data_IF_274139322870
#
_entry.id   IF_274139322870
#
_cell.length_a   1.000
_cell.length_b   1.000
_cell.length_c   1.000
_cell.angle_alpha   90.00
_cell.angle_beta   90.00
_cell.angle_gamma   90.00
#
_symmetry.space_group_name_H-M   'P 1'
#
loop_
_entity.id
_entity.type
_entity.pdbx_description
1 polymer ?
#
# COMPACT_ATOMS: atom_id res chain seq x y z
N UNK A 1 3.68 -40.48 6.77
CA UNK A 1 3.64 -39.47 5.62
C UNK A 1 2.41 -38.12 5.20
N UNK A 2 3.12 -36.79 5.63
CA UNK A 2 2.21 -36.04 5.38
C UNK A 2 2.02 -35.15 3.94
N UNK A 3 0.88 -34.92 3.99
CA UNK A 3 0.15 -33.82 2.80
C UNK A 3 0.26 -32.74 3.79
N UNK A 4 1.20 -31.70 3.65
CA UNK A 4 0.70 -29.81 3.88
C UNK A 4 0.61 -29.70 2.95
N UNK A 5 -0.96 -28.90 2.90
CA UNK A 5 -1.40 -27.72 2.13
C UNK A 5 -0.40 -26.48 2.36
N UNK A 6 0.21 -25.87 1.77
CA UNK A 6 0.76 -24.57 2.59
C UNK A 6 0.39 -23.14 1.18
N UNK A 7 -0.23 -21.97 1.92
CA UNK A 7 -0.28 -21.13 1.45
C UNK A 7 0.72 -19.65 1.74
N UNK A 8 1.69 -19.01 0.59
CA UNK A 8 1.95 -17.70 0.91
C UNK A 8 1.96 -16.72 1.05
N UNK A 9 2.03 -15.82 2.00
CA UNK A 9 1.11 -14.90 2.52
C UNK A 9 1.55 -13.55 0.82
N UNK A 10 0.44 -13.28 0.69
CA UNK A 10 0.72 -12.30 -0.95
C UNK A 10 0.46 -13.19 -1.95
N UNK A 11 0.57 -14.46 -2.24
CA UNK A 11 1.10 -15.09 -3.50
C UNK A 11 -0.77 -15.82 -3.77
N UNK A 12 -1.31 -16.05 -2.96
CA UNK A 12 -2.72 -15.85 -3.15
C UNK A 12 -3.24 -18.05 -3.30
N UNK A 13 -2.17 -18.77 -4.07
CA UNK A 13 -2.11 -19.86 -4.10
C UNK A 13 -1.87 -21.09 -3.21
N UNK A 14 -2.67 -22.00 -2.51
CA UNK A 14 -2.19 -22.81 -1.92
C UNK A 14 -1.32 -23.89 -2.75
N UNK A 15 -0.65 -24.65 -2.33
CA UNK A 15 0.05 -25.64 -2.65
C UNK A 15 0.60 -26.74 -1.89
N UNK A 16 0.74 -27.92 -1.90
CA UNK A 16 1.15 -29.11 -1.31
C UNK A 16 2.22 -29.60 -1.41
N UNK A 17 3.11 -30.12 -0.24
CA UNK A 17 4.51 -30.83 0.22
C UNK A 17 4.44 -31.36 0.66
N UNK A 18 4.64 -32.46 0.40
CA UNK A 18 4.74 -34.34 1.00
C UNK A 18 5.84 -34.31 1.76
N UNK A 19 5.85 -34.83 2.92
CA UNK A 19 6.94 -34.83 3.87
C UNK A 19 6.56 -35.39 5.28
N UNK A 20 7.86 -36.78 5.94
CA UNK A 20 8.12 -37.37 6.50
C UNK A 20 7.30 -36.83 8.21
N UNK A 21 6.15 -37.24 8.52
CA UNK A 21 5.95 -36.36 9.30
C UNK A 21 7.51 -36.46 11.38
N UNK A 22 8.45 -37.37 10.75
CA UNK A 22 9.65 -36.99 11.91
C UNK A 22 10.50 -35.82 11.79
N UNK A 23 10.38 -35.53 10.27
CA UNK A 23 11.56 -34.00 10.02
C UNK A 23 10.92 -33.05 10.70
N UNK A 24 12.10 -32.10 10.59
CA UNK A 24 11.41 -30.99 11.35
C UNK A 24 11.30 -29.95 10.12
N UNK A 25 10.52 -28.37 11.14
CA UNK A 25 10.45 -27.25 10.19
C UNK A 25 11.20 -26.95 9.45
N UNK A 26 12.90 -27.39 9.52
CA UNK A 26 13.92 -26.76 8.75
C UNK A 26 13.74 -27.25 7.40
N UNK A 27 13.18 -29.03 7.66
CA UNK A 27 13.39 -29.55 6.05
C UNK A 27 11.97 -29.37 5.84
N UNK A 28 11.13 -28.57 6.09
CA UNK A 28 10.01 -28.14 5.35
C UNK A 28 10.06 -27.00 4.84
N UNK A 29 11.14 -25.93 5.49
CA UNK A 29 11.37 -24.69 4.57
C UNK A 29 12.52 -25.28 3.46
N UNK A 30 13.06 -26.21 3.71
CA UNK A 30 14.18 -26.62 2.29
C UNK A 30 12.75 -27.00 1.37
N UNK A 31 12.44 -27.67 1.89
CA UNK A 31 11.41 -28.26 0.50
C UNK A 31 10.16 -26.92 -0.21
N UNK A 32 9.62 -26.45 0.43
CA UNK A 32 9.15 -25.45 0.41
C UNK A 32 10.14 -24.34 -0.48
N UNK A 33 11.10 -23.88 -0.51
CA UNK A 33 12.32 -23.28 -1.04
C UNK A 33 12.24 -24.33 -2.44
N UNK A 34 12.43 -25.56 -1.95
CA UNK A 34 12.48 -26.27 -3.19
C UNK A 34 11.04 -25.75 -4.73
N UNK A 35 10.11 -26.30 -3.91
CA UNK A 35 8.94 -26.56 -4.66
C UNK A 35 8.70 -25.01 -5.30
N UNK A 36 8.83 -23.62 -4.71
CA UNK A 36 8.41 -22.32 -4.93
C UNK A 36 10.01 -21.96 -5.87
N UNK A 37 10.85 -22.51 -5.84
CA UNK A 37 12.57 -22.21 -6.67
C UNK A 37 13.03 -21.14 -6.09
N UNK A 38 12.59 -20.50 -4.99
CA UNK A 38 13.09 -19.56 -4.25
C UNK A 38 14.58 -19.48 -4.25
N UNK A 39 15.59 -18.31 -4.60
CA UNK A 39 16.24 -18.05 -4.58
C UNK A 39 17.33 -17.60 -3.58
N UNK A 40 16.24 -16.98 -2.45
CA UNK A 40 16.86 -17.07 -1.05
C UNK A 40 17.12 -17.54 0.20
N UNK A 41 18.14 -18.03 0.94
CA UNK A 41 17.65 -19.17 1.98
C UNK A 41 17.03 -19.58 2.94
N UNK A 42 16.62 -21.06 2.60
CA UNK A 42 15.30 -21.73 3.32
C UNK A 42 14.93 -21.46 4.80
N UNK A 43 16.03 -21.05 5.47
CA UNK A 43 16.11 -20.50 6.62
C UNK A 43 15.38 -19.23 7.15
N UNK A 44 15.00 -18.27 6.23
CA UNK A 44 14.76 -16.75 6.28
C UNK A 44 13.00 -16.94 6.01
N UNK A 45 12.62 -17.96 5.92
CA UNK A 45 11.32 -18.46 5.71
C UNK A 45 10.24 -18.47 6.94
N UNK A 46 9.61 -18.10 7.45
CA UNK A 46 9.02 -17.98 8.64
C UNK A 46 7.38 -18.76 8.22
N UNK A 47 7.38 -19.47 9.01
CA UNK A 47 5.96 -20.57 8.96
C UNK A 47 5.27 -21.07 9.92
N UNK A 48 3.99 -20.77 9.89
CA UNK A 48 2.81 -20.13 10.73
C UNK A 48 1.39 -21.86 10.80
N UNK A 49 1.18 -22.19 11.97
CA UNK A 49 0.06 -22.96 11.48
C UNK A 49 -0.90 -22.33 11.13
N UNK A 50 -1.78 -22.66 10.08
CA UNK A 50 -3.04 -22.44 9.52
C UNK A 50 -3.66 -22.37 9.84
N UNK A 51 -4.36 -22.41 11.95
CA UNK A 51 -5.34 -22.30 12.56
C UNK A 51 -6.21 -21.11 12.89
N UNK A 52 -7.48 -21.46 12.79
CA UNK A 52 -8.89 -20.48 13.29
C UNK A 52 -8.89 -20.83 14.67
N UNK A 53 -8.94 -19.61 15.38
CA UNK A 53 -9.15 -19.30 17.40
C UNK A 53 -7.89 -19.89 17.59
N UNK A 54 -7.53 -20.81 18.86
CA UNK A 54 -6.64 -21.25 19.40
C UNK A 54 -5.61 -22.38 19.26
N UNK A 55 -4.56 -22.44 19.89
CA UNK A 55 -4.20 -23.50 19.51
C UNK A 55 -4.62 -25.24 19.50
N UNK A 56 -5.14 -25.22 20.80
CA UNK A 56 -5.93 -26.50 21.31
C UNK A 56 -7.17 -26.93 20.87
N UNK A 57 -8.13 -25.34 20.80
CA UNK A 57 -8.87 -25.97 20.11
C UNK A 57 -9.61 -24.61 18.73
N UNK A 58 -8.61 -24.90 18.32
CA UNK A 58 -8.64 -24.03 16.95
C UNK A 58 -9.18 -25.42 15.81
N UNK A 59 -9.31 -24.55 14.51
CA UNK A 59 -9.43 -25.47 13.32
C UNK A 59 -8.61 -25.19 12.35
N UNK A 60 -7.95 -26.38 11.88
CA UNK A 60 -7.09 -26.02 10.28
C UNK A 60 -8.07 -24.97 9.28
N UNK A 61 -7.41 -24.15 8.94
CA UNK A 61 -8.28 -23.02 7.74
C UNK A 61 -8.76 -23.79 6.62
N UNK A 62 -9.67 -23.65 6.03
CA UNK A 62 -10.51 -24.35 4.59
C UNK A 62 -9.78 -23.80 3.44
N UNK A 63 -10.00 -24.21 2.95
CA UNK A 63 -9.83 -23.73 0.64
C UNK A 63 -10.84 -22.52 0.91
N UNK A 64 -11.79 -23.16 1.27
CA UNK A 64 -13.17 -22.14 1.18
C UNK A 64 -13.65 -21.27 1.70
N UNK A 65 -12.41 -20.92 3.20
CA UNK A 65 -12.54 -19.74 4.05
C UNK A 65 -12.28 -18.37 3.48
N UNK A 66 -13.67 -17.63 3.47
CA UNK A 66 -12.76 -16.26 3.10
C UNK A 66 -11.68 -15.24 3.77
N UNK A 67 -11.29 -15.98 4.87
CA UNK A 67 -9.89 -15.29 5.29
C UNK A 67 -8.70 -15.75 4.66
N UNK A 68 -8.80 -16.41 3.82
CA UNK A 68 -7.92 -16.75 2.36
C UNK A 68 -7.58 -15.46 1.83
N UNK A 69 -8.28 -14.72 1.33
CA UNK A 69 -8.86 -13.69 0.40
C UNK A 69 -7.42 -12.75 1.04
N UNK A 70 -7.69 -12.75 2.82
CA UNK A 70 -6.71 -11.78 3.49
C UNK A 70 -4.99 -12.15 3.35
N UNK A 71 -5.20 -13.61 3.21
CA UNK A 71 -4.08 -14.12 2.91
C UNK A 71 -3.26 -14.06 1.36
N UNK A 72 -4.00 -13.96 0.95
CA UNK A 72 -3.85 -13.50 -0.55
C UNK A 72 -3.30 -12.45 -0.97
N UNK A 73 -3.56 -11.72 -0.32
CA UNK A 73 -3.45 -10.06 -0.46
C UNK A 73 -2.74 -9.78 0.92
N UNK A 74 -1.10 -9.03 0.43
CA UNK A 74 -0.33 -8.54 1.41
C UNK A 74 -0.74 -7.26 1.79
N UNK A 75 -2.31 -6.62 1.19
CA UNK A 75 -2.71 -5.12 1.19
C UNK A 75 -4.24 -5.34 2.31
N UNK A 76 -3.89 -6.18 3.06
CA UNK A 76 -4.67 -6.08 4.93
C UNK A 76 -4.38 -6.27 5.82
N UNK A 77 -2.94 -5.78 5.83
CA UNK A 77 -2.59 -6.17 7.15
C UNK A 77 -1.73 -7.06 7.14
N UNK A 78 -0.95 -7.74 8.39
CA UNK A 78 -0.34 -8.82 8.48
C UNK A 78 -1.37 -9.67 8.84
N UNK A 79 -1.84 -10.91 8.26
CA UNK A 79 -3.00 -11.78 8.75
C UNK A 79 -2.34 -12.21 10.08
N UNK A 80 -3.63 -12.44 10.44
CA UNK A 80 -3.95 -12.90 11.90
C UNK A 80 -3.30 -14.24 12.23
N UNK A 81 -3.30 -14.99 11.11
CA UNK A 81 -2.47 -16.33 11.27
C UNK A 81 -1.52 -15.98 11.77
N UNK A 82 -0.39 -14.66 11.26
CA UNK A 82 0.91 -14.56 11.55
C UNK A 82 0.95 -14.35 12.64
N UNK A 83 1.27 -15.14 13.69
CA UNK A 83 1.37 -14.47 15.50
C UNK A 83 2.17 -15.20 15.64
N UNK A 84 3.10 -14.77 16.74
CA UNK A 84 3.80 -15.52 17.29
C UNK A 84 3.68 -16.75 18.52
N UNK A 85 2.35 -16.89 18.68
CA UNK A 85 1.68 -18.50 18.72
C UNK A 85 1.85 -19.83 18.10
N UNK A 86 1.39 -18.94 17.16
CA UNK A 86 1.48 -20.46 15.85
C UNK A 86 2.53 -20.11 15.27
N UNK A 87 3.71 -19.75 15.14
CA UNK A 87 4.90 -19.86 14.80
C UNK A 87 6.08 -20.93 14.88
N UNK A 88 5.65 -21.72 13.65
CA UNK A 88 6.19 -22.94 13.66
C UNK A 88 8.07 -22.93 14.32
N UNK A 89 8.77 -23.24 15.55
CA UNK A 89 10.13 -23.47 15.50
C UNK A 89 11.02 -24.66 14.52
N UNK A 90 12.02 -24.04 14.51
CA UNK A 90 12.86 -24.93 13.48
C UNK A 90 13.00 -26.00 13.86
N UNK A 91 13.77 -26.60 14.91
CA UNK A 91 14.06 -27.49 15.66
C UNK A 91 13.55 -28.36 16.21
N UNK A 92 11.56 -28.44 15.90
CA UNK A 92 10.36 -29.26 16.01
C UNK A 92 10.13 -29.70 15.30
N UNK A 93 9.92 -31.43 15.50
CA UNK A 93 9.38 -32.12 14.41
C UNK A 93 7.46 -31.66 13.99
N UNK A 94 7.84 -32.55 12.55
CA UNK A 94 6.64 -31.47 12.61
C UNK A 94 5.27 -32.71 12.84
N UNK A 95 5.71 -33.79 13.22
CA UNK A 95 5.05 -34.66 14.15
C UNK A 95 3.85 -33.90 15.16
N UNK A 96 5.09 -33.13 16.11
CA UNK A 96 4.24 -32.41 17.38
C UNK A 96 3.41 -31.52 16.46
N UNK A 97 3.27 -30.92 15.58
CA UNK A 97 1.95 -30.15 14.74
C UNK A 97 1.13 -30.94 14.46
N UNK A 98 0.92 -31.96 14.15
CA UNK A 98 0.20 -32.39 13.42
C UNK A 98 -0.05 -33.84 13.24
N UNK A 99 -0.11 -34.53 14.77
CA UNK A 99 -0.46 -35.99 15.53
C UNK A 99 -1.46 -35.89 16.61
N UNK A 100 -2.18 -34.55 16.41
CA UNK A 100 -2.97 -34.43 17.33
C UNK A 100 -2.58 -34.70 19.25
N UNK A 101 -3.21 -33.41 19.42
CA UNK A 101 -2.78 -33.70 21.33
C UNK A 101 -2.94 -31.81 21.39
N UNK A 102 -1.88 -31.21 21.50
CA UNK A 102 -1.66 -29.82 22.25
C UNK A 102 -2.71 -29.01 20.61
N UNK A 103 -2.86 -29.58 19.72
CA UNK A 103 -2.58 -28.84 18.68
C UNK A 103 -4.15 -29.82 17.45
N UNK A 104 -5.27 -29.62 17.03
CA UNK A 104 -6.12 -30.17 16.26
C UNK A 104 -5.43 -31.08 15.47
N UNK A 105 -6.49 -32.59 15.09
CA UNK A 105 -6.02 -33.23 14.64
C UNK A 105 -5.71 -33.10 13.32
N UNK A 106 -5.03 -33.39 12.68
CA UNK A 106 -4.61 -33.60 11.26
C UNK A 106 -5.41 -34.01 10.50
N UNK A 107 -5.91 -33.15 9.16
CA UNK A 107 -6.92 -33.93 8.43
C UNK A 107 -6.80 -33.40 7.14
N UNK A 108 -6.60 -34.13 6.12
CA UNK A 108 -5.67 -33.30 4.90
C UNK A 108 -7.05 -33.05 3.78
N UNK A 109 -8.38 -33.16 4.18
CA UNK A 109 -9.44 -32.82 3.34
C UNK A 109 -9.67 -31.32 3.36
N UNK A 110 -8.94 -30.82 2.30
CA UNK A 110 -9.55 -29.62 1.71
C UNK A 110 -9.28 -28.21 2.54
N UNK A 111 -8.29 -28.11 3.56
CA UNK A 111 -7.54 -27.45 4.58
C UNK A 111 -6.46 -26.96 4.27
N UNK A 112 -6.10 -25.64 4.69
CA UNK A 112 -4.76 -25.13 4.63
C UNK A 112 -3.43 -25.75 6.08
N UNK A 113 -2.52 -25.94 6.22
CA UNK A 113 -1.94 -26.30 7.08
C UNK A 113 -1.51 -25.23 7.72
N UNK A 114 -0.21 -24.36 6.54
CA UNK A 114 0.87 -23.66 6.94
C UNK A 114 0.77 -22.24 6.33
N UNK A 115 1.28 -21.80 6.82
CA UNK A 115 1.02 -20.06 6.43
C UNK A 115 2.54 -20.05 6.05
N UNK A 116 3.24 -19.43 5.14
CA UNK A 116 4.28 -18.99 4.89
C UNK A 116 4.51 -17.58 4.59
N UNK A 117 5.44 -17.13 5.56
CA UNK A 117 5.70 -15.70 5.31
C UNK A 117 7.21 -15.81 4.70
N UNK A 118 7.37 -14.60 3.76
CA UNK A 118 8.80 -14.64 2.95
C UNK A 118 9.20 -13.06 3.50
N UNK A 119 10.76 -13.18 4.07
CA UNK A 119 11.28 -12.19 3.82
C UNK A 119 10.75 -10.51 3.51
N UNK A 120 10.39 -9.92 4.06
CA UNK A 120 10.05 -8.22 3.21
C UNK A 120 11.07 -8.02 2.24
N UNK A 121 12.12 -7.91 2.91
CA UNK A 121 13.63 -7.72 1.44
C UNK A 121 13.23 -8.40 0.12
N UNK A 122 12.92 -9.92 0.77
CA UNK A 122 12.88 -10.91 -0.63
C UNK A 122 11.69 -10.58 -1.42
N UNK A 123 10.62 -10.10 -1.06
CA UNK A 123 9.28 -9.50 -1.54
C UNK A 123 9.76 -8.83 -2.53
N UNK A 124 10.65 -8.03 -2.65
CA UNK A 124 11.26 -7.37 -3.77
C UNK A 124 11.85 -7.43 -4.66
N UNK A 125 12.38 -8.99 -4.17
CA UNK A 125 13.51 -10.08 -5.16
C UNK A 125 12.66 -11.37 -5.84
N UNK A 126 11.79 -11.93 -5.03
CA UNK A 126 10.81 -12.46 -5.33
C UNK A 126 9.95 -11.80 -7.16
N UNK A 127 10.87 -12.13 -8.08
CA UNK A 127 9.96 -11.73 -9.28
C UNK A 127 9.03 -12.69 -9.30
N UNK A 128 7.58 -12.09 -9.03
CA UNK A 128 6.37 -13.39 -9.34
C UNK A 128 6.96 -14.12 -10.92
N UNK A 129 6.60 -15.62 -10.93
CA UNK A 129 6.76 -16.41 -11.79
C UNK A 129 5.52 -16.48 -13.15
N UNK A 130 5.10 -15.34 -12.49
CA UNK A 130 3.55 -15.11 -13.45
C UNK A 130 3.86 -13.28 -13.06
N UNK A 131 4.18 -12.95 -14.22
CA UNK A 131 3.99 -11.02 -13.70
C UNK A 131 2.60 -11.07 -13.70
N UNK A 132 2.30 -10.15 -12.55
CA UNK A 132 0.41 -9.80 -12.37
C UNK A 132 0.98 -8.46 -13.23
N UNK A 133 0.56 -8.89 -14.80
CA UNK A 133 0.17 -8.22 -15.85
C UNK A 133 -0.84 -7.20 -14.85
N UNK A 134 -0.40 -5.71 -15.41
CA UNK A 134 -1.73 -4.92 -14.99
C UNK A 134 -3.22 -5.57 -15.46
N UNK A 135 -4.62 -5.02 -14.59
CA UNK A 135 -5.61 -6.08 -15.16
C UNK A 135 -6.10 -5.64 -16.75
N UNK A 136 -6.71 -5.71 -17.85
CA UNK A 136 -6.71 -5.64 -18.81
C UNK A 136 -7.59 -4.04 -19.09
N UNK A 137 -7.95 -3.50 -17.84
CA UNK A 137 -8.76 -2.12 -18.19
C UNK A 137 -7.52 -1.47 -17.35
N UNK A 138 -6.36 -1.80 -16.45
CA UNK A 138 -5.74 -1.00 -15.93
C UNK A 138 -4.45 -0.59 -17.50
N UNK A 139 -4.18 -1.60 -17.95
CA UNK A 139 -2.84 -1.92 -19.09
C UNK A 139 -3.79 -0.55 -20.17
N UNK A 140 -5.04 -1.16 -20.18
CA UNK A 140 -6.19 -0.23 -21.42
C UNK A 140 -5.82 1.34 -21.16
N UNK A 141 -5.84 1.74 -19.41
CA UNK A 141 -5.08 3.01 -19.35
C UNK A 141 -4.24 3.18 -19.41
N UNK A 142 -2.92 2.72 -19.35
CA UNK A 142 -2.32 2.73 -19.56
C UNK A 142 -1.53 3.20 -20.67
N UNK A 143 -2.26 2.40 -21.80
CA UNK A 143 -2.04 2.14 -22.91
C UNK A 143 -2.78 3.73 -23.59
N UNK A 144 -3.73 3.88 -23.12
CA UNK A 144 -4.53 5.42 -23.45
C UNK A 144 -3.41 6.59 -22.87
N UNK A 145 -3.16 6.29 -21.90
CA UNK A 145 -2.14 7.49 -20.80
C UNK A 145 -0.80 7.97 -21.79
N UNK A 146 -0.36 6.49 -22.67
CA UNK A 146 0.66 6.67 -23.00
C UNK A 146 0.69 7.75 -24.85
N UNK A 147 -0.32 7.37 -25.52
CA UNK A 147 -0.94 7.75 -26.41
C UNK A 147 -1.11 9.88 -25.95
N UNK A 148 -1.72 9.90 -24.69
CA UNK A 148 -1.93 11.41 -24.90
C UNK A 148 -0.75 11.66 -24.82
N UNK A 149 0.89 11.11 -23.56
CA UNK A 149 1.90 11.90 -23.41
C UNK A 149 2.58 11.97 -24.75
N UNK A 150 2.71 11.12 -25.54
CA UNK A 150 3.22 11.12 -26.96
C UNK A 150 2.51 12.12 -27.71
N UNK A 151 1.01 12.23 -27.72
CA UNK A 151 1.13 13.50 -28.69
C UNK A 151 1.01 15.05 -27.75
N UNK A 152 1.35 14.85 -26.79
CA UNK A 152 1.83 16.16 -25.61
C UNK A 152 3.12 16.53 -25.86
N UNK A 153 4.23 15.42 -26.54
CA UNK A 153 5.24 15.48 -26.44
C UNK A 153 5.69 15.99 -28.00
N UNK A 154 4.35 15.34 -28.82
CA UNK A 154 4.75 16.23 -30.27
C UNK A 154 4.17 17.44 -30.12
N UNK A 155 3.07 17.97 -29.72
CA UNK A 155 3.09 19.21 -29.66
C UNK A 155 3.64 20.46 -29.10
N UNK A 156 3.91 19.66 -28.11
CA UNK A 156 5.30 20.52 -27.71
C UNK A 156 6.24 20.86 -28.79
N UNK A 157 6.75 19.63 -29.36
CA UNK A 157 7.98 19.90 -30.33
C UNK A 157 7.75 20.40 -31.53
N UNK A 158 6.60 20.86 -31.68
CA UNK A 158 6.10 21.80 -32.92
C UNK A 158 5.61 23.04 -32.51
N UNK A 159 5.33 23.58 -31.79
CA UNK A 159 5.19 24.17 -31.06
C UNK A 159 6.52 25.60 -30.77
N UNK A 160 7.13 26.47 -31.84
CA UNK A 160 8.05 26.54 -32.10
C UNK A 160 8.34 28.33 -31.26
N UNK A 161 7.42 28.64 -30.59
CA UNK A 161 7.70 29.54 -28.71
C UNK A 161 8.30 28.96 -28.33
N UNK A 162 8.05 27.84 -27.44
CA UNK A 162 7.94 27.04 -26.57
C UNK A 162 9.48 25.92 -26.62
N UNK A 163 10.57 26.29 -27.66
CA UNK A 163 11.77 25.04 -27.48
C UNK A 163 12.64 25.65 -26.41
N UNK A 164 12.13 26.77 -25.88
CA UNK A 164 13.10 26.94 -24.68
C UNK A 164 12.32 27.10 -23.13
N UNK A 165 11.47 26.69 -22.92
CA UNK A 165 10.55 25.73 -21.94
C UNK A 165 10.07 24.68 -21.74
N UNK A 166 10.80 23.20 -21.51
CA UNK A 166 10.78 22.00 -20.69
C UNK A 166 9.64 22.22 -19.54
N UNK A 167 8.40 23.12 -19.80
CA UNK A 167 7.04 22.83 -18.74
C UNK A 167 7.27 21.28 -18.79
N UNK A 168 8.05 20.31 -17.31
CA UNK A 168 8.19 18.67 -17.30
C UNK A 168 6.81 18.45 -16.63
N UNK A 169 5.61 19.56 -16.71
CA UNK A 169 4.79 19.07 -15.75
C UNK A 169 3.59 19.08 -16.49
N UNK A 170 2.75 17.27 -16.49
CA UNK A 170 1.72 17.39 -17.03
C UNK A 170 0.51 17.86 -17.46
N UNK A 171 -0.25 18.90 -17.86
CA UNK A 171 -1.62 19.64 -17.59
C UNK A 171 -2.90 18.77 -17.42
N UNK A 172 -3.37 19.07 -16.29
CA UNK A 172 -4.72 18.94 -15.96
C UNK A 172 -5.49 18.32 -17.32
N UNK A 173 -5.58 19.28 -18.44
CA UNK A 173 -6.67 19.14 -19.39
C UNK A 173 -6.60 18.02 -20.00
N UNK A 174 -4.67 17.39 -20.14
CA UNK A 174 -4.67 16.56 -21.17
C UNK A 174 -5.57 15.26 -21.35
N UNK A 175 -5.27 15.00 -19.42
CA UNK A 175 -4.98 13.64 -18.99
C UNK A 175 -7.25 13.58 -18.27
N UNK A 176 -7.04 14.61 -17.74
CA UNK A 176 -8.66 14.49 -17.18
C UNK A 176 -9.95 14.07 -18.21
N UNK A 177 -9.62 13.70 -19.58
CA UNK A 177 -11.02 12.81 -20.00
C UNK A 177 -10.26 11.65 -19.88
N UNK A 178 -9.44 10.74 -19.92
CA UNK A 178 -9.44 9.64 -19.38
C UNK A 178 -9.43 9.07 -17.84
N UNK A 179 -9.35 10.43 -17.14
CA UNK A 179 -8.90 9.60 -15.48
C UNK A 179 -10.44 10.13 -15.18
N UNK A 180 -11.48 11.55 -15.63
CA UNK A 180 -12.63 11.42 -15.11
C UNK A 180 -13.09 10.30 -15.41
N UNK A 181 -13.32 10.01 -17.08
CA UNK A 181 -14.11 8.85 -17.19
C UNK A 181 -14.29 7.78 -16.38
N UNK A 182 -13.19 7.13 -15.62
CA UNK A 182 -13.26 6.28 -14.47
C UNK A 182 -13.43 6.94 -13.13
N UNK A 183 -13.24 8.40 -13.02
CA UNK A 183 -13.87 8.47 -11.71
C UNK A 183 -14.56 8.25 -11.36
N UNK A 184 -15.07 8.49 -9.71
CA UNK A 184 -16.30 8.01 -9.20
C UNK A 184 -16.04 8.52 -7.94
N UNK A 185 -17.05 9.10 -7.23
CA UNK A 185 -16.77 10.08 -5.74
C UNK A 185 -16.87 8.34 -4.53
N UNK A 186 -16.36 8.86 -3.80
CA UNK A 186 -16.06 8.02 -2.67
C UNK A 186 -16.11 8.83 -1.59
N UNK A 187 -16.58 7.91 -0.25
CA UNK A 187 -15.82 8.29 0.98
C UNK A 187 -14.51 8.00 1.55
N UNK A 188 -14.02 8.41 1.59
CA UNK A 188 -12.02 7.45 2.84
C UNK A 188 -12.54 7.54 4.18
N UNK A 189 -13.20 5.77 4.54
CA UNK A 189 -13.33 5.60 5.73
C UNK A 189 -11.98 6.04 6.67
N UNK A 190 -12.66 6.83 8.12
CA UNK A 190 -11.61 7.47 9.05
C UNK A 190 -11.84 6.51 10.30
N UNK A 191 -10.41 5.74 10.71
CA UNK A 191 -10.24 5.55 12.01
C UNK A 191 -9.91 6.67 13.17
N UNK A 192 -10.66 6.28 14.40
CA UNK A 192 -10.47 7.01 15.55
C UNK A 192 -8.69 7.30 15.65
N UNK A 193 -8.50 8.49 16.02
CA UNK A 193 -7.37 8.87 16.44
C UNK A 193 -7.22 8.94 17.99
N UNK A 194 -5.85 8.61 18.85
CA UNK A 194 -5.95 9.09 19.79
C UNK A 194 -5.79 10.20 20.26
N UNK A 195 -6.28 10.89 21.46
CA UNK A 195 -6.43 12.16 21.38
C UNK A 195 -5.08 12.62 21.89
N UNK A 196 -4.13 11.98 22.61
CA UNK A 196 -3.31 12.64 22.76
C UNK A 196 -1.91 13.07 21.10
N UNK A 197 -2.53 12.12 20.30
CA UNK A 197 -1.80 12.38 18.70
C UNK A 197 -2.46 13.76 18.40
N UNK A 198 -4.11 13.86 18.55
CA UNK A 198 -4.58 15.00 18.12
C UNK A 198 -3.97 16.24 18.88
N UNK A 199 -4.01 16.07 19.98
CA UNK A 199 -3.47 17.68 21.00
C UNK A 199 -2.16 17.99 20.78
N UNK A 200 -1.35 16.29 20.51
CA UNK A 200 0.38 17.20 20.38
C UNK A 200 0.31 17.65 18.68
N UNK A 201 -0.50 17.16 17.25
CA UNK A 201 -1.02 18.13 16.12
C UNK A 201 -1.07 19.31 16.71
N UNK A 202 -2.47 20.12 17.52
CA UNK A 202 -2.44 21.08 17.67
C UNK A 202 -1.89 21.79 18.87
N UNK A 203 -0.85 21.40 19.49
CA UNK A 203 -0.27 22.45 20.10
C UNK A 203 1.12 22.21 19.03
N UNK A 204 0.94 21.77 18.68
CA UNK A 204 2.13 22.08 16.84
C UNK A 204 2.04 23.09 16.25
N UNK A 205 0.68 22.80 16.07
CA UNK A 205 0.38 23.89 14.80
C UNK A 205 0.17 25.04 15.46
N UNK A 206 -0.25 25.49 16.75
CA UNK A 206 -0.68 26.47 17.41
C UNK A 206 0.86 27.28 17.54
N UNK A 207 1.90 26.21 18.14
CA UNK A 207 3.28 27.14 17.39
C UNK A 207 3.57 27.60 16.41
N UNK A 208 3.36 26.68 15.46
CA UNK A 208 3.95 27.00 14.11
C UNK A 208 3.66 28.53 13.70
N UNK A 209 1.91 28.20 13.69
CA UNK A 209 1.04 29.55 12.94
C UNK A 209 1.73 30.88 14.25
N UNK A 210 2.54 30.52 15.30
CA UNK A 210 3.12 32.11 15.70
C UNK A 210 4.48 32.28 15.07
N UNK A 211 5.09 31.67 14.56
CA UNK A 211 6.35 31.64 13.77
C UNK A 211 6.52 31.62 12.25
N UNK A 212 4.88 31.36 11.39
CA UNK A 212 4.70 31.52 10.09
C UNK A 212 3.41 31.63 10.14
N UNK A 213 3.50 33.04 8.95
CA UNK A 213 2.07 33.09 8.60
C UNK A 213 1.31 32.50 7.53
N UNK A 214 0.54 31.49 7.24
CA UNK A 214 0.31 30.63 6.59
C UNK A 214 -0.40 31.41 5.22
N UNK A 215 -0.60 32.65 5.26
CA UNK A 215 -1.15 33.26 4.27
C UNK A 215 -0.04 33.87 2.99
N UNK A 216 1.35 33.74 4.01
CA UNK A 216 2.57 34.24 3.06
C UNK A 216 3.40 33.10 3.17
N UNK A 217 3.26 32.10 3.90
CA UNK A 217 3.99 30.80 3.38
C UNK A 217 4.16 30.51 1.61
N UNK A 218 5.32 30.07 1.82
CA UNK A 218 5.71 29.38 0.06
C UNK A 218 5.62 28.09 0.14
N UNK A 219 5.38 27.44 -1.09
CA UNK A 219 5.06 26.24 -1.43
C UNK A 219 6.20 25.28 -0.66
N UNK A 220 6.87 25.43 -0.74
CA UNK A 220 8.43 24.49 0.01
C UNK A 220 8.37 24.96 1.66
N UNK A 221 7.88 26.05 2.04
CA UNK A 221 7.44 26.10 3.55
C UNK A 221 5.81 25.59 3.79
N UNK A 222 5.79 25.28 3.22
CA UNK A 222 3.81 24.17 3.73
C UNK A 222 4.31 22.83 3.75
N UNK A 223 5.33 22.48 3.75
CA UNK A 223 6.13 20.92 4.11
C UNK A 223 6.25 21.12 5.55
N UNK A 224 6.40 22.15 6.58
CA UNK A 224 6.67 22.35 7.49
C UNK A 224 5.35 21.97 8.23
N UNK A 225 4.19 22.29 7.90
CA UNK A 225 2.77 21.43 8.46
C UNK A 225 2.26 20.49 8.20
N UNK A 226 2.83 19.83 6.80
CA UNK A 226 2.17 18.47 6.51
C UNK A 226 3.07 17.76 6.90
N UNK A 227 4.32 17.59 6.78
CA UNK A 227 5.33 16.30 7.51
C UNK A 227 5.12 16.00 9.06
N UNK A 228 4.86 17.42 9.88
CA UNK A 228 3.98 16.84 11.46
C UNK A 228 2.83 15.75 11.02
N UNK A 229 1.59 16.07 10.46
CA UNK A 229 0.76 15.50 10.37
C UNK A 229 0.70 14.16 9.85
N UNK A 230 1.72 13.86 8.85
CA UNK A 230 2.09 12.51 8.31
C UNK A 230 2.84 11.92 9.56
N UNK A 231 3.91 12.47 10.30
CA UNK A 231 4.77 11.70 11.34
C UNK A 231 4.08 11.40 12.54
N UNK A 232 3.16 12.33 13.35
CA UNK A 232 2.25 12.05 13.94
C UNK A 232 1.32 10.73 14.03
N UNK A 233 0.84 11.03 12.34
CA UNK A 233 -0.26 9.55 12.00
C UNK A 233 0.67 8.14 11.89
N UNK A 234 1.86 8.28 11.52
CA UNK A 234 3.17 7.04 11.67
C UNK A 234 3.64 6.32 12.39
N UNK A 235 3.53 7.25 13.66
CA UNK A 235 4.03 6.98 15.17
C UNK A 235 3.47 6.10 15.70
N UNK A 236 2.28 6.18 15.56
CA UNK A 236 0.55 4.96 15.76
C UNK A 236 1.16 3.67 15.56
N UNK A 237 2.19 3.42 14.39
CA UNK A 237 2.74 2.30 13.57
C UNK A 237 3.98 1.85 14.19
N UNK A 238 4.44 2.57 15.58
CA UNK A 238 5.34 1.87 16.38
C UNK A 238 6.59 1.87 15.46
N UNK A 239 7.53 2.58 14.45
CA UNK A 239 7.95 2.10 13.25
C UNK A 239 7.90 1.49 12.32
N UNK A 240 6.75 0.76 12.28
CA UNK A 240 6.51 -0.03 11.14
C UNK A 240 6.52 0.69 9.20
N UNK A 241 6.32 2.48 9.86
CA UNK A 241 6.10 2.83 8.92
C UNK A 241 7.52 3.70 8.48
N UNK A 242 8.06 3.81 7.28
CA UNK A 242 8.92 4.56 6.44
C UNK A 242 8.10 6.07 5.43
N UNK A 243 8.64 7.46 6.33
CA UNK A 243 8.43 8.48 5.39
C UNK A 243 9.20 8.52 4.32
N UNK A 244 9.53 8.54 3.10
CA UNK A 244 10.63 8.92 1.64
C UNK A 244 9.70 10.75 1.46
N UNK A 245 10.85 11.66 1.76
CA UNK A 245 10.48 12.81 1.31
C UNK A 245 11.29 12.69 -0.27
N UNK A 246 10.65 13.45 -1.00
CA UNK A 246 11.05 13.87 -2.53
C UNK A 246 11.86 13.00 -3.33
N UNK A 247 10.31 12.19 -3.51
CA UNK A 247 10.79 10.89 -4.27
C UNK A 247 10.26 11.24 -5.76
N UNK A 248 10.88 10.17 -6.51
CA UNK A 248 10.19 10.68 -7.99
C UNK A 248 10.55 8.57 -8.51
N UNK A 249 9.73 8.48 -9.50
CA UNK A 249 9.23 7.24 -9.87
C UNK A 249 9.22 7.46 -11.38
N UNK A 250 10.15 5.91 -12.12
CA UNK A 250 10.97 6.34 -13.32
C UNK A 250 9.51 5.12 -13.73
N UNK A 251 8.38 5.85 -14.48
CA UNK A 251 7.77 4.51 -15.40
C UNK A 251 8.84 3.66 -16.29
N UNK A 252 8.72 2.59 -16.88
CA UNK A 252 9.17 1.35 -17.97
C UNK A 252 8.38 1.41 -18.97
N UNK A 253 7.04 1.05 -18.72
CA UNK A 253 5.56 1.12 -19.76
C UNK A 253 5.04 2.42 -19.56
N UNK A 254 4.46 2.98 -18.30
CA UNK A 254 3.88 4.53 -18.63
C UNK A 254 5.00 5.28 -18.98
N UNK A 255 4.73 6.21 -20.17
CA UNK A 255 5.65 6.93 -20.49
C UNK A 255 5.80 8.54 -19.66
N UNK A 256 6.01 8.37 -18.42
CA UNK A 256 6.14 9.12 -16.85
C UNK A 256 6.63 8.95 -15.75
N UNK A 257 7.39 10.07 -14.81
CA UNK A 257 7.89 10.29 -14.13
C UNK A 257 6.49 10.72 -12.78
N UNK A 258 6.10 9.89 -11.76
CA UNK A 258 5.56 10.26 -10.28
C UNK A 258 6.48 11.06 -9.59
N UNK A 259 5.85 11.81 -9.10
CA UNK A 259 6.87 13.01 -8.15
C UNK A 259 5.92 13.40 -7.35
N UNK A 260 6.71 13.19 -6.14
CA UNK A 260 6.05 12.99 -4.75
C UNK A 260 6.92 13.85 -3.85
N UNK A 261 6.11 14.51 -3.24
CA UNK A 261 5.94 15.31 -1.90
C UNK A 261 6.68 14.36 -0.77
N UNK A 262 5.87 13.51 -0.74
CA UNK A 262 6.34 12.51 0.72
C UNK A 262 5.68 11.16 0.31
N UNK A 263 6.03 10.17 0.64
CA UNK A 263 5.59 8.72 0.51
C UNK A 263 5.90 7.87 1.54
N UNK A 264 4.60 7.56 1.89
CA UNK A 264 4.49 6.78 3.46
C UNK A 264 4.27 5.28 2.92
N UNK A 265 5.26 4.56 3.62
CA UNK A 265 5.30 3.06 3.14
C UNK A 265 5.03 2.00 4.52
N UNK A 266 4.04 0.99 4.39
CA UNK A 266 4.31 0.10 5.22
C UNK A 266 3.76 -0.97 4.40
N UNK A 267 5.39 -2.42 4.47
CA UNK A 267 4.71 -3.03 3.66
C UNK A 267 4.65 -2.76 2.44
N UNK A 268 3.48 -3.82 1.42
CA UNK A 268 3.26 -3.30 0.49
C UNK A 268 2.24 -2.08 0.28
N UNK A 269 1.86 -1.64 1.15
CA UNK A 269 1.05 -0.41 1.43
C UNK A 269 2.06 0.75 1.16
N UNK A 270 1.34 1.96 -0.01
CA UNK A 270 2.36 2.77 -0.45
C UNK A 270 1.03 4.20 -0.24
N UNK A 271 1.18 5.19 0.19
CA UNK A 271 0.54 6.34 0.04
C UNK A 271 1.47 7.25 -0.66
N UNK A 272 0.93 8.05 -1.60
CA UNK A 272 2.24 8.89 -2.39
C UNK A 272 1.18 10.19 -2.18
N UNK A 273 1.97 11.57 -2.21
CA UNK A 273 1.50 12.71 -1.52
C UNK A 273 1.99 13.93 -2.31
N UNK A 274 1.00 14.48 -3.26
CA UNK A 274 1.73 15.53 -3.82
C UNK A 274 1.17 16.69 -3.31
N UNK A 275 2.12 18.05 -3.43
CA UNK A 275 1.97 19.18 -2.48
C UNK A 275 1.15 19.95 -4.01
N UNK A 276 -0.09 20.59 -3.78
CA UNK A 276 -0.61 21.09 -4.71
C UNK A 276 -0.31 22.80 -4.40
N UNK A 277 0.68 22.84 -5.98
CA UNK A 277 1.44 23.96 -6.18
C UNK A 277 0.65 25.14 -6.48
N UNK A 278 0.49 26.73 -5.96
CA UNK A 278 -0.06 27.67 -6.76
C UNK A 278 -1.58 27.61 -6.13
N UNK A 279 -2.11 26.84 -5.52
CA UNK A 279 -3.45 26.33 -5.24
C UNK A 279 -4.23 25.65 -6.23
N UNK A 280 -3.39 25.51 -7.12
CA UNK A 280 -3.88 24.35 -8.37
C UNK A 280 -4.06 23.12 -8.06
N UNK A 281 -4.84 22.23 -7.56
CA UNK A 281 -5.60 21.26 -7.59
C UNK A 281 -5.49 20.07 -8.46
N UNK A 282 -6.11 21.04 -9.69
CA UNK A 282 -6.24 20.24 -10.99
C UNK A 282 -4.61 19.67 -11.27
N UNK A 283 -4.05 20.15 -11.44
CA UNK A 283 -2.05 20.62 -11.54
C UNK A 283 -2.00 19.44 -10.84
N UNK A 284 -2.02 19.51 -9.57
CA UNK A 284 -1.83 18.44 -8.17
C UNK A 284 -2.62 17.00 -8.74
N UNK A 285 -3.66 16.96 -8.94
CA UNK A 285 -4.12 15.76 -9.20
C UNK A 285 -3.86 15.14 -10.90
N UNK A 286 -3.20 16.29 -12.05
CA UNK A 286 -2.79 15.55 -13.02
C UNK A 286 -1.30 14.92 -12.15
N UNK A 287 -0.65 15.43 -11.45
CA UNK A 287 0.34 15.05 -11.27
C UNK A 287 0.23 13.84 -10.23
N UNK A 288 -0.39 13.71 -9.38
CA UNK A 288 -0.86 12.25 -8.20
C UNK A 288 -1.28 11.31 -9.29
N UNK A 289 -2.29 11.94 -10.49
CA UNK A 289 -2.82 10.57 -10.78
C UNK A 289 -1.95 9.84 -11.88
N UNK A 290 -1.22 10.41 -12.78
CA UNK A 290 0.03 9.86 -13.47
C UNK A 290 0.79 9.18 -12.96
N UNK A 291 1.16 9.78 -11.47
CA UNK A 291 2.32 8.88 -10.47
C UNK A 291 1.87 7.70 -10.34
N UNK A 292 0.12 8.08 -9.92
CA UNK A 292 -0.48 6.57 -9.05
C UNK A 292 -0.15 5.26 -10.54
N UNK A 293 -0.31 5.87 -11.94
CA UNK A 293 -0.03 4.80 -12.48
C UNK A 293 1.12 4.26 -12.59
N UNK A 294 2.02 5.31 -12.54
CA UNK A 294 3.59 4.75 -12.66
C UNK A 294 4.03 4.13 -11.32
N UNK A 295 3.20 3.96 -9.97
CA UNK A 295 3.45 3.46 -8.68
C UNK A 295 2.86 1.90 -9.14
N UNK A 296 1.59 1.74 -10.02
CA UNK A 296 1.43 0.63 -9.99
C UNK A 296 1.77 -0.37 -10.51
N UNK A 297 2.54 0.69 -11.96
CA UNK A 297 3.21 -0.11 -12.57
C UNK A 297 4.42 -0.65 -12.16
N UNK A 298 5.36 -0.05 -11.52
CA UNK A 298 6.57 -0.43 -11.20
C UNK A 298 6.26 -1.40 -9.87
N UNK A 299 5.54 -1.13 -8.99
CA UNK A 299 5.07 -1.92 -8.09
C UNK A 299 3.98 -3.20 -8.10
N UNK A 300 3.91 -3.44 -9.08
CA UNK A 300 2.84 -4.66 -9.42
C UNK A 300 1.46 -4.21 -8.18
N UNK A 301 0.77 -2.93 -8.17
CA UNK A 301 -0.12 -2.29 -7.42
C UNK A 301 -1.81 -2.42 -7.67
N UNK A 302 -2.16 -3.72 -7.30
CA UNK A 302 -3.79 -3.01 -7.94
C UNK A 302 -4.34 -2.00 -7.13
N UNK A 303 -4.07 -1.07 -6.41
CA UNK A 303 -4.41 -0.09 -5.50
C UNK A 303 -3.28 0.84 -5.17
N UNK A 304 -3.47 1.87 -5.45
CA UNK A 304 -2.44 3.33 -5.49
C UNK A 304 -3.11 4.00 -4.51
N UNK A 305 -2.89 4.60 -3.11
CA UNK A 305 -3.77 5.75 -2.30
C UNK A 305 -2.60 6.87 -2.95
N UNK A 306 -3.41 7.89 -3.27
CA UNK A 306 -2.85 9.36 -3.64
C UNK A 306 -3.35 10.38 -2.58
N UNK A 307 -2.67 11.31 -2.81
CA UNK A 307 -3.03 12.65 -1.54
C UNK A 307 -2.80 13.94 -2.34
N UNK A 308 -3.38 14.78 -2.28
CA UNK A 308 -3.23 16.14 -2.45
C UNK A 308 -3.53 17.09 -1.88
N UNK A 309 -2.42 17.76 -1.47
CA UNK A 309 -2.78 18.76 -0.61
C UNK A 309 -1.71 20.15 -0.54
N UNK A 310 -2.23 21.04 0.21
CA UNK A 310 -1.67 22.00 0.24
C UNK A 310 -1.90 22.34 1.86
N UNK A 311 -1.85 21.67 2.93
CA UNK A 311 -2.30 21.99 3.97
C UNK A 311 -3.53 22.50 4.42
N UNK A 312 -3.85 22.98 3.63
CA UNK A 312 -5.02 23.73 3.84
C UNK A 312 -6.45 22.95 3.31
N UNK A 313 -5.72 22.18 2.28
CA UNK A 313 -6.95 21.50 1.79
C UNK A 313 -6.40 19.96 1.56
N UNK A 314 -6.74 19.26 1.96
CA UNK A 314 -6.55 17.50 1.80
C UNK A 314 -7.64 16.83 0.46
N UNK A 315 -7.27 16.08 -0.57
CA UNK A 315 -7.63 15.26 -1.31
C UNK A 315 -7.43 14.08 -1.52
N UNK A 316 -7.92 13.22 -1.23
CA UNK A 316 -7.70 11.53 -1.43
C UNK A 316 -8.21 10.63 -2.55
N UNK A 317 -7.12 10.20 -3.04
CA UNK A 317 -7.52 9.38 -3.98
C UNK A 317 -7.38 7.41 -4.17
N UNK A 318 -7.73 6.74 -4.53
CA UNK A 318 -7.74 5.27 -4.46
C UNK A 318 -7.62 5.00 -6.45
N UNK A 319 -6.46 5.45 -6.81
CA UNK A 319 -6.60 3.97 -8.11
C UNK A 319 -6.49 2.52 -7.95
N UNK A 320 -7.48 2.07 -8.67
CA UNK A 320 -7.39 0.40 -8.24
C UNK A 320 -7.38 0.19 -10.01
N UNK A 321 -7.60 -1.08 -9.79
CA UNK A 321 -7.32 -1.86 -11.92
C UNK A 321 -8.31 -1.16 -12.18
N UNK A 322 -9.16 -0.99 -12.14
CA UNK A 322 -10.85 -0.54 -12.48
C UNK A 322 -11.25 0.83 -12.75
N UNK A 323 -11.24 0.88 -11.82
CA UNK A 323 -11.64 2.81 -11.61
C UNK A 323 -10.16 3.87 -10.42
N UNK A 324 -10.80 4.75 -10.60
CA UNK A 324 -10.26 5.80 -9.60
C UNK A 324 -11.70 6.75 -8.68
N UNK A 325 -11.56 6.36 -7.46
CA UNK A 325 -11.94 6.75 -6.63
C UNK A 325 -11.54 8.06 -5.79
N UNK A 326 -12.13 9.16 -5.75
CA UNK A 326 -11.76 10.58 -5.09
C UNK A 326 -13.34 10.86 -4.00
N UNK A 327 -12.16 10.83 -2.82
CA UNK A 327 -13.01 11.62 -2.03
C UNK A 327 -13.28 13.11 -1.90
N UNK A 328 -14.43 13.54 -1.07
CA UNK A 328 -14.73 14.82 -0.88
C UNK A 328 -13.25 15.79 -0.38
N UNK A 329 -12.93 16.88 -0.73
CA UNK A 329 -12.48 17.63 -0.17
C UNK A 329 -12.46 17.90 1.07
N UNK A 330 -11.34 17.93 1.73
CA UNK A 330 -11.38 18.23 3.70
C UNK A 330 -10.66 19.69 3.19
N UNK A 331 -11.48 20.92 2.90
CA UNK A 331 -10.72 22.24 2.75
C UNK A 331 -11.32 22.92 4.39
N UNK A 332 -10.35 23.88 4.31
CA UNK A 332 -10.22 24.90 5.71
C UNK A 332 -11.19 26.15 5.44
N UNK A 333 -11.83 26.27 6.08
CA UNK A 333 -12.46 27.96 6.10
C UNK A 333 -12.80 28.79 6.94
N UNK A 334 -12.35 29.70 7.00
CA UNK A 334 -11.96 30.70 8.33
C UNK A 334 -12.86 30.77 8.56
N UNK A 335 -14.44 31.48 7.65
CA UNK A 335 -15.83 31.81 8.35
C UNK A 335 -16.43 30.81 8.59
N UNK A 336 -16.39 29.50 8.35
CA UNK A 336 -17.47 28.36 8.41
C UNK A 336 -16.87 27.39 9.46
N UNK A 337 -18.03 26.85 10.36
CA UNK A 337 -17.56 25.71 11.31
C UNK A 337 -16.90 25.31 11.10
N UNK A 338 -15.98 24.98 9.84
CA UNK A 338 -15.31 23.75 9.84
C UNK A 338 -13.37 24.30 10.28
N UNK A 339 -13.21 24.21 11.52
CA UNK A 339 -12.06 24.82 12.25
C UNK A 339 -10.85 24.15 11.24
N UNK A 340 -9.53 24.78 11.45
CA UNK A 340 -8.37 24.36 10.88
C UNK A 340 -7.86 22.48 11.75
N UNK A 341 -8.59 22.09 13.34
CA UNK A 341 -8.69 21.53 14.22
C UNK A 341 -9.42 20.28 13.66
N UNK A 342 -10.58 20.48 13.29
CA UNK A 342 -11.77 19.47 12.68
C UNK A 342 -10.63 19.16 11.31
N UNK A 343 -10.41 19.56 10.33
CA UNK A 343 -9.92 19.51 8.99
C UNK A 343 -8.50 18.38 9.22
N UNK A 344 -7.86 18.79 10.38
CA UNK A 344 -6.49 18.18 10.55
C UNK A 344 -6.61 16.72 11.42
N UNK A 345 -8.13 16.79 12.05
CA UNK A 345 -8.24 15.52 12.89
C UNK A 345 -8.90 14.71 11.66
N UNK A 346 -9.56 14.85 10.88
CA UNK A 346 -10.26 14.40 9.63
C UNK A 346 -9.26 13.96 8.59
N UNK A 347 -8.38 14.53 8.03
CA UNK A 347 -7.13 13.92 7.33
C UNK A 347 -6.62 13.07 8.13
N UNK A 348 -6.14 13.24 9.14
CA UNK A 348 -5.19 12.58 9.76
C UNK A 348 -5.99 11.12 10.10
N UNK A 349 -7.27 10.62 10.28
CA UNK A 349 -8.09 9.96 10.55
C UNK A 349 -8.07 8.87 9.47
N UNK A 350 -8.67 10.22 8.02
CA UNK A 350 -8.14 9.17 6.79
C UNK A 350 -7.04 8.15 6.53
N UNK A 351 -5.94 9.09 7.13
CA UNK A 351 -4.53 8.45 6.45
C UNK A 351 -4.36 7.18 7.17
N UNK A 352 -4.44 7.70 8.79
CA UNK A 352 -4.62 6.38 9.64
C UNK A 352 -5.32 5.18 9.06
N UNK A 353 -6.97 5.52 8.70
CA UNK A 353 -7.51 4.20 8.17
C UNK A 353 -6.91 3.73 7.00
N UNK A 354 -6.36 4.51 6.22
CA UNK A 354 -5.67 3.61 4.59
C UNK A 354 -4.42 3.17 5.28
N UNK A 355 -3.69 3.29 6.17
CA UNK A 355 -2.58 2.65 6.88
C UNK A 355 -2.89 1.45 7.27
N UNK A 356 -4.03 1.71 8.29
CA UNK A 356 -4.66 0.30 9.22
C UNK A 356 -5.46 -0.50 8.37
N UNK A 357 -5.79 -0.12 6.98
CA UNK A 357 -6.03 -1.39 6.60
C UNK A 357 -5.14 -2.25 6.67
#
# INVERSE_FOLDING_TARGET
MLTLYCIVVGEGRPFSIDIDAGKTVDHLKKKIKEEKDYKFPADTLQLYLALKGGLKDGTWLSDDDPDLVGLSQLAEGMPSYVNTEKKMKETKKLSKFFSGGDYPAYCNDEKIHVVVLVPLSEVTALEPTVPVHPSVDRKRRFDQLNQILAQAEIDASNDTNKKQKKSSSIKWELVAPLFCSVMSAYEQEEKAIPRGILQELQDYSARAFTCFELSSCSEATLNIFIAPVLVQVCALFNGDIKIFAEETLKGKYVKANGRFEFVLKRGLKSIFIVEAKKEDFDQGAAQELVGAEVAAELGSLNVVYGIVTNFKEWVFYKSSNTKIEKDASLMYHPHKPYSMETMLAKATAKIYAILSE
#
